data_IF_029550712821
#
_entry.id   IF_029550712821
#
_cell.length_a   1.000
_cell.length_b   1.000
_cell.length_c   1.000
_cell.angle_alpha   90.00
_cell.angle_beta   90.00
_cell.angle_gamma   90.00
#
_symmetry.space_group_name_H-M   'P 1'
#
loop_
_entity.id
_entity.type
_entity.pdbx_description
1 polymer ?
#
# COMPACT_ATOMS: atom_id res chain seq x y z
N UNK A 1 4.07 -1.39 -17.33
CA UNK A 1 4.35 -1.03 -15.85
C UNK A 1 5.18 0.25 -15.54
N UNK A 2 4.75 1.18 -15.34
CA UNK A 2 5.55 2.74 -14.62
C UNK A 2 6.53 3.07 -15.19
N UNK A 3 6.24 3.96 -15.70
CA UNK A 3 7.98 4.91 -16.35
C UNK A 3 8.38 5.62 -15.47
N UNK A 4 9.74 5.27 -15.38
CA UNK A 4 10.52 6.11 -14.13
C UNK A 4 10.16 8.10 -14.28
N UNK A 5 10.21 7.90 -15.93
CA UNK A 5 10.39 9.49 -16.24
C UNK A 5 9.16 10.02 -16.38
N UNK A 6 8.21 9.23 -16.09
CA UNK A 6 6.60 9.72 -16.10
C UNK A 6 6.22 9.81 -15.15
N UNK A 7 6.39 9.05 -14.44
CA UNK A 7 6.33 8.93 -12.31
C UNK A 7 6.86 10.21 -11.72
N UNK A 8 8.30 9.81 -11.88
CA UNK A 8 9.64 11.08 -11.11
C UNK A 8 9.11 12.11 -12.13
N UNK A 9 8.17 12.47 -12.59
CA UNK A 9 8.07 13.88 -13.43
C UNK A 9 8.06 15.23 -12.57
N UNK A 10 8.80 16.42 -13.06
CA UNK A 10 9.05 17.46 -12.47
C UNK A 10 7.59 18.07 -11.50
N UNK A 11 6.72 18.11 -11.90
CA UNK A 11 5.52 18.69 -11.02
C UNK A 11 5.56 17.40 -9.42
N UNK A 12 6.03 16.34 -9.69
CA UNK A 12 5.98 15.36 -8.76
C UNK A 12 6.96 15.67 -7.26
N UNK A 13 8.21 15.95 -8.25
CA UNK A 13 9.67 16.42 -7.36
C UNK A 13 9.31 17.92 -6.52
N UNK A 14 8.83 18.30 -7.55
CA UNK A 14 8.13 20.21 -7.18
C UNK A 14 7.51 19.59 -5.75
N UNK A 15 6.62 19.30 -6.00
CA UNK A 15 5.29 19.36 -5.06
C UNK A 15 5.68 18.43 -3.88
N UNK A 16 6.81 17.45 -4.14
CA UNK A 16 7.53 16.80 -2.51
C UNK A 16 8.13 18.07 -1.91
N UNK A 17 8.77 18.80 -2.79
CA UNK A 17 9.71 19.95 -2.23
C UNK A 17 8.90 21.32 -1.60
N UNK A 18 7.82 21.62 -1.99
CA UNK A 18 6.96 22.86 -2.24
C UNK A 18 6.02 22.06 -0.51
N UNK A 19 5.54 20.96 -0.76
CA UNK A 19 4.73 20.61 0.48
C UNK A 19 5.58 19.85 1.44
N UNK A 20 6.54 19.61 1.72
CA UNK A 20 7.21 18.54 2.35
C UNK A 20 7.03 16.86 2.48
N UNK A 21 6.02 16.81 2.31
CA UNK A 21 5.17 15.84 2.37
C UNK A 21 5.55 14.52 1.06
N UNK A 22 5.11 13.33 0.77
CA UNK A 22 5.29 11.79 0.06
C UNK A 22 3.80 12.30 -0.39
N UNK A 23 2.89 12.66 0.25
CA UNK A 23 1.39 12.27 -0.01
C UNK A 23 1.22 13.47 1.20
N UNK A 24 -0.80 13.52 1.08
CA UNK A 24 -1.77 14.02 1.69
C UNK A 24 -2.00 13.19 3.02
N UNK A 25 -1.24 12.15 2.90
CA UNK A 25 -1.11 11.25 3.74
C UNK A 25 0.15 11.01 4.04
N UNK A 26 0.91 11.05 3.38
CA UNK A 26 2.41 10.35 3.64
C UNK A 26 3.43 11.17 4.93
N UNK A 27 4.40 10.34 5.39
CA UNK A 27 5.60 11.04 6.27
C UNK A 27 6.13 12.54 5.65
N UNK A 28 6.76 13.12 6.53
CA UNK A 28 7.76 14.26 6.18
C UNK A 28 8.26 13.90 5.42
N UNK A 29 8.69 14.60 3.85
CA UNK A 29 9.94 14.63 3.28
C UNK A 29 11.79 14.39 4.06
N UNK A 30 11.17 14.92 4.93
CA UNK A 30 12.79 16.00 6.39
C UNK A 30 12.93 14.71 6.64
N UNK A 31 12.02 13.73 7.16
CA UNK A 31 12.28 12.44 8.00
C UNK A 31 13.68 11.53 7.14
N UNK A 32 13.63 11.66 6.15
CA UNK A 32 14.55 11.37 4.63
C UNK A 32 15.45 11.81 5.02
N UNK A 33 16.22 12.96 5.26
CA UNK A 33 17.07 13.92 5.78
C UNK A 33 17.98 12.85 7.08
N UNK A 34 16.97 13.23 8.01
CA UNK A 34 17.26 12.76 9.30
C UNK A 34 18.09 11.39 9.29
N UNK A 35 17.03 10.33 8.71
CA UNK A 35 17.13 9.15 8.84
C UNK A 35 18.14 8.38 7.83
N UNK A 36 18.40 8.84 6.74
CA UNK A 36 19.03 8.27 5.62
C UNK A 36 19.77 9.03 4.62
N UNK A 37 20.14 10.16 4.36
CA UNK A 37 20.49 10.78 3.90
C UNK A 37 21.63 11.54 4.68
N UNK A 38 21.58 12.35 6.30
CA UNK A 38 22.31 13.22 6.98
C UNK A 38 23.79 13.12 7.01
N UNK A 39 24.33 11.69 7.17
CA UNK A 39 25.58 11.69 6.63
C UNK A 39 26.44 11.41 5.44
N UNK A 40 25.57 11.66 4.66
CA UNK A 40 25.78 11.48 2.97
C UNK A 40 25.50 12.93 2.15
N UNK A 41 25.20 14.09 2.78
CA UNK A 41 24.52 15.56 2.54
C UNK A 41 26.30 16.17 2.31
N UNK A 42 26.76 17.63 1.90
CA UNK A 42 27.32 18.11 1.82
C UNK A 42 27.20 18.79 3.23
N UNK A 43 28.44 19.15 3.17
CA UNK A 43 28.53 19.98 5.22
C UNK A 43 27.88 20.72 5.02
N UNK A 44 27.53 21.50 3.97
CA UNK A 44 27.11 23.35 3.68
C UNK A 44 25.31 22.68 4.50
N UNK A 45 24.79 21.58 3.83
CA UNK A 45 23.54 21.27 4.20
C UNK A 45 23.10 20.08 5.41
N UNK A 46 24.19 20.12 5.70
CA UNK A 46 24.35 19.01 6.78
C UNK A 46 24.25 20.15 8.29
N UNK A 47 24.65 21.23 7.94
CA UNK A 47 24.80 22.01 9.30
C UNK A 47 23.05 22.97 9.01
N UNK A 48 22.34 22.55 8.16
CA UNK A 48 20.91 23.47 7.76
C UNK A 48 20.19 22.55 8.94
N UNK A 49 19.04 22.78 9.10
CA UNK A 49 17.67 22.66 9.64
C UNK A 49 17.18 21.75 8.53
N UNK A 50 17.05 20.04 8.34
CA UNK A 50 16.25 19.36 7.70
C UNK A 50 14.97 19.88 6.84
N UNK A 51 14.71 21.21 6.95
CA UNK A 51 13.37 21.40 6.43
C UNK A 51 14.08 22.67 5.16
N UNK A 52 14.97 23.23 5.81
CA UNK A 52 15.61 24.20 5.18
C UNK A 52 16.60 23.20 4.23
N UNK A 53 17.01 22.17 4.12
CA UNK A 53 17.92 21.07 3.58
C UNK A 53 16.92 21.37 2.36
N UNK A 54 15.71 20.49 2.64
CA UNK A 54 14.76 20.22 1.76
C UNK A 54 14.50 21.06 0.61
N UNK A 55 14.86 22.23 1.08
CA UNK A 55 14.03 23.81 -0.04
C UNK A 55 15.45 24.00 -0.64
N UNK A 56 16.96 23.81 -0.18
CA UNK A 56 17.66 24.48 -0.99
C UNK A 56 18.28 23.70 -1.99
N UNK A 57 18.78 24.59 -3.29
CA UNK A 57 18.70 24.52 -4.34
C UNK A 57 19.79 22.89 -4.42
N UNK A 58 20.96 23.03 -3.59
CA UNK A 58 21.77 21.62 -4.04
C UNK A 58 20.74 20.23 -3.74
N UNK A 59 20.38 20.40 -2.69
CA UNK A 59 19.50 19.31 -2.41
C UNK A 59 18.89 18.49 -3.21
N UNK A 60 18.07 19.54 -4.86
CA UNK A 60 17.28 18.87 -5.40
C UNK A 60 18.31 17.57 -6.53
N UNK A 61 18.89 17.96 -6.96
CA UNK A 61 19.91 16.63 -7.77
C UNK A 61 20.02 15.39 -6.99
N UNK A 62 20.39 15.63 -5.11
CA UNK A 62 20.29 14.33 -4.30
C UNK A 62 19.17 13.86 -4.06
N UNK A 63 18.15 14.63 -4.06
CA UNK A 63 16.81 14.10 -4.09
C UNK A 63 16.84 13.16 -4.90
N UNK A 64 16.72 13.68 -6.55
CA UNK A 64 16.45 13.37 -7.31
C UNK A 64 17.30 12.09 -7.98
N UNK A 65 18.61 11.48 -7.28
CA UNK A 65 19.67 10.81 -7.19
C UNK A 65 18.51 9.38 -6.39
N UNK A 66 18.27 9.92 -5.32
CA UNK A 66 17.53 8.91 -4.56
C UNK A 66 16.13 8.61 -4.98
N UNK A 67 15.54 9.11 -5.22
CA UNK A 67 14.13 8.90 -5.86
C UNK A 67 14.36 8.17 -7.06
N UNK A 68 15.19 7.97 -8.08
CA UNK A 68 15.49 7.45 -9.01
C UNK A 68 15.81 5.81 -8.87
N UNK A 69 16.84 6.02 -7.42
CA UNK A 69 16.58 4.27 -6.87
C UNK A 69 16.05 3.63 -6.27
N UNK A 70 15.21 4.62 -5.39
CA UNK A 70 14.00 4.57 -4.93
C UNK A 70 13.08 3.45 -5.80
N UNK A 71 12.18 4.30 -6.66
CA UNK A 71 11.45 4.04 -7.68
C UNK A 71 11.99 2.67 -8.20
N UNK A 72 13.31 2.10 -8.68
CA UNK A 72 13.64 0.76 -9.36
C UNK A 72 13.68 -0.14 -8.13
N UNK A 73 13.79 0.01 -6.90
CA UNK A 73 13.74 -0.58 -5.67
C UNK A 73 12.27 -0.82 -5.51
N UNK A 74 11.71 -0.10 -5.41
CA UNK A 74 9.99 -0.78 -5.02
C UNK A 74 9.75 -0.99 -6.03
N UNK A 75 9.58 -0.36 -7.58
CA UNK A 75 9.18 -1.28 -8.65
C UNK A 75 9.29 -2.78 -8.61
N UNK A 76 10.04 -3.33 -8.53
CA UNK A 76 11.02 -4.26 -8.49
C UNK A 76 10.29 -5.31 -7.12
N UNK A 77 10.10 -4.52 -6.20
CA UNK A 77 9.53 -5.10 -5.07
C UNK A 77 8.26 -5.81 -5.19
N UNK A 78 7.17 -4.57 -5.56
CA UNK A 78 5.97 -4.67 -6.51
C UNK A 78 5.86 -5.71 -7.14
N UNK A 79 6.53 -5.83 -7.96
CA UNK A 79 6.65 -6.85 -9.19
C UNK A 79 6.79 -8.07 -8.78
N UNK A 80 7.58 -8.53 -7.77
CA UNK A 80 7.96 -9.60 -7.01
C UNK A 80 7.17 -9.98 -6.34
N UNK A 81 6.42 -9.06 -5.44
CA UNK A 81 5.46 -9.53 -4.46
C UNK A 81 4.05 -9.68 -5.22
N UNK A 82 3.78 -9.02 -6.52
CA UNK A 82 2.68 -9.20 -6.35
C UNK A 82 2.31 -10.65 -7.56
N UNK A 83 3.52 -10.87 -8.31
CA UNK A 83 4.04 -12.02 -8.80
C UNK A 83 3.64 -13.52 -8.38
N UNK A 84 4.65 -12.97 -6.53
CA UNK A 84 4.63 -14.18 -5.69
C UNK A 84 2.86 -14.67 -5.12
N UNK A 85 2.15 -13.94 -4.99
CA UNK A 85 1.00 -13.50 -4.37
C UNK A 85 -0.32 -14.08 -5.72
N UNK A 86 0.32 -14.24 -7.14
CA UNK A 86 -0.49 -14.41 -7.97
C UNK A 86 -1.24 -15.90 -8.46
N UNK A 87 -2.28 -16.26 -8.54
CA UNK A 87 -3.09 -17.14 -8.59
C UNK A 87 -2.76 -17.89 -9.94
N UNK A 88 -3.19 -19.05 -10.15
CA UNK A 88 -3.55 -19.86 -11.92
C UNK A 88 -5.04 -19.15 -12.31
N UNK A 89 -5.40 -18.48 -11.93
CA UNK A 89 -6.61 -17.40 -12.51
C UNK A 89 -6.33 -15.56 -12.63
N UNK A 90 -5.03 -15.54 -12.59
CA UNK A 90 -4.89 -13.92 -13.12
C UNK A 90 -5.11 -13.23 -11.92
N UNK A 91 -5.46 -13.60 -10.70
CA UNK A 91 -5.74 -12.90 -9.31
C UNK A 91 -4.83 -12.52 -8.76
N UNK A 92 -4.82 -11.83 -7.69
CA UNK A 92 -3.69 -11.38 -6.60
C UNK A 92 -4.43 -11.35 -5.41
N UNK A 93 -3.90 -12.02 -4.78
CA UNK A 93 -3.88 -12.54 -3.28
C UNK A 93 -3.84 -10.94 -2.30
N UNK A 94 -4.52 -9.96 -1.48
CA UNK A 94 -4.40 -8.95 -0.88
C UNK A 94 -5.08 -9.28 0.74
N UNK A 95 -4.47 -8.15 1.70
CA UNK A 95 -5.06 -8.13 2.93
C UNK A 95 -5.23 -7.13 3.49
N UNK A 96 -6.06 -6.75 4.58
CA UNK A 96 -6.15 -5.99 4.88
C UNK A 96 -6.50 -6.10 6.29
N UNK A 97 -6.23 -5.84 7.36
CA UNK A 97 -6.51 -5.10 8.85
C UNK A 97 -7.48 -4.25 9.45
N UNK A 98 -8.35 -4.09 9.32
CA UNK A 98 -9.21 -3.47 9.94
C UNK A 98 -9.88 -3.67 11.77
N UNK A 99 -10.18 -2.71 12.32
CA UNK A 99 -10.88 -2.58 13.28
C UNK A 99 -12.64 -2.37 13.62
N UNK A 100 -13.24 -3.44 13.72
CA UNK A 100 -14.48 -3.53 13.40
C UNK A 100 -15.24 -3.78 14.99
N UNK A 101 -16.84 -3.23 14.86
CA UNK A 101 -17.88 -3.68 15.84
C UNK A 101 -18.16 -5.03 15.46
N UNK A 102 -19.02 -5.78 16.10
CA UNK A 102 -19.45 -6.87 15.35
C UNK A 102 -20.55 -6.94 14.52
N UNK A 103 -21.30 -5.74 14.65
CA UNK A 103 -21.96 -4.90 13.25
C UNK A 103 -21.09 -5.34 12.09
N UNK A 104 -20.32 -4.83 11.56
CA UNK A 104 -19.68 -4.79 10.77
C UNK A 104 -18.71 -6.26 10.44
N UNK A 105 -18.38 -6.88 11.14
CA UNK A 105 -18.15 -8.41 11.21
C UNK A 105 -19.67 -9.27 10.71
N UNK A 106 -20.60 -8.82 10.86
CA UNK A 106 -22.12 -9.55 10.56
C UNK A 106 -21.78 -8.87 8.48
N UNK A 107 -21.65 -7.79 8.41
CA UNK A 107 -21.40 -7.09 7.02
C UNK A 107 -20.39 -7.67 6.33
N UNK A 108 -19.39 -8.00 6.64
CA UNK A 108 -18.29 -9.46 6.13
C UNK A 108 -18.77 -10.32 6.02
N UNK A 109 -19.95 -11.01 6.59
CA UNK A 109 -20.13 -12.47 6.45
C UNK A 109 -21.25 -12.34 5.39
N UNK A 110 -21.87 -11.20 5.07
CA UNK A 110 -23.37 -11.18 4.76
C UNK A 110 -23.16 -10.15 3.40
N UNK A 111 -22.54 -9.23 3.32
CA UNK A 111 -22.71 -8.20 2.33
C UNK A 111 -21.60 -8.01 2.16
N UNK A 112 -21.82 -7.14 0.06
CA UNK A 112 -20.17 -7.05 -0.05
C UNK A 112 -20.64 -5.09 0.46
N UNK A 113 -19.64 -4.62 0.94
CA UNK A 113 -19.36 -3.60 1.51
C UNK A 113 -17.64 -3.01 1.45
N UNK A 114 -17.67 -1.71 0.74
CA UNK A 114 -16.33 -0.92 0.78
C UNK A 114 -15.64 -1.24 2.33
N UNK A 115 -14.28 -1.96 2.53
CA UNK A 115 -13.43 -1.90 3.61
C UNK A 115 -12.07 -0.59 3.42
N UNK A 116 -12.21 -0.07 2.52
CA UNK A 116 -11.48 0.63 2.39
C UNK A 116 -10.37 0.15 1.09
N UNK A 117 -9.25 0.91 0.75
CA UNK A 117 -8.41 1.05 -0.77
C UNK A 117 -7.30 0.76 -0.28
N UNK A 118 -6.65 0.53 1.01
CA UNK A 118 -5.28 0.91 1.42
C UNK A 118 -4.98 -0.48 1.86
N UNK A 119 -4.24 -1.41 0.93
CA UNK A 119 -4.09 -3.18 1.35
C UNK A 119 -2.56 -3.31 1.47
N UNK A 120 -2.65 -4.98 1.96
CA UNK A 120 -1.48 -5.32 1.74
C UNK A 120 -1.25 -7.19 1.02
N UNK A 121 -0.07 -6.96 0.18
CA UNK A 121 0.38 -8.26 -0.27
C UNK A 121 1.14 -9.14 0.99
N UNK A 122 1.23 -8.77 2.14
CA UNK A 122 1.77 -9.00 3.36
C UNK A 122 0.72 -10.08 3.78
N UNK A 123 0.88 -11.16 4.35
CA UNK A 123 0.15 -11.71 5.27
C UNK A 123 0.21 -11.49 6.72
N UNK A 124 -0.24 -10.40 7.04
CA UNK A 124 -0.16 -9.88 8.32
C UNK A 124 -0.97 -10.79 9.57
N UNK A 125 -0.25 -11.11 10.36
CA UNK A 125 -0.95 -11.84 11.43
C UNK A 125 0.04 -11.00 12.69
N UNK A 126 0.58 -9.89 12.42
CA UNK A 126 0.83 -9.08 13.34
C UNK A 126 -0.14 -8.46 13.90
N UNK A 127 -0.74 -8.40 15.04
CA UNK A 127 -1.87 -7.72 15.67
C UNK A 127 -1.44 -6.31 15.98
N UNK A 128 -2.08 -5.52 15.56
CA UNK A 128 -2.08 -3.90 15.55
C UNK A 128 -1.86 -3.66 16.88
N UNK A 129 -1.13 -2.95 17.35
CA UNK A 129 -0.90 -2.72 18.61
C UNK A 129 -1.87 -1.79 19.02
N UNK A 130 -2.84 -2.25 20.34
CA UNK A 130 -3.91 -1.75 20.74
C UNK A 130 -3.77 -0.42 21.45
N UNK A 131 -5.08 0.39 19.98
CA UNK A 131 -5.06 2.01 20.86
C UNK A 131 -5.92 2.02 21.82
N UNK A 132 -5.78 2.40 23.30
CA UNK A 132 -6.71 2.45 24.27
C UNK A 132 -8.26 2.82 23.82
N UNK A 133 -8.27 3.63 22.83
CA UNK A 133 -9.87 4.00 22.66
C UNK A 133 -10.31 2.93 21.79
N UNK A 134 -9.68 1.80 21.24
CA UNK A 134 -10.20 0.66 20.12
C UNK A 134 -10.79 -0.53 21.40
N UNK A 135 -10.00 -0.60 22.51
CA UNK A 135 -10.28 -1.42 23.50
C UNK A 135 -11.62 -2.62 23.70
N UNK A 136 -12.83 -2.25 22.76
CA UNK A 136 -13.37 -2.41 22.41
C UNK A 136 -14.09 -3.16 21.00
N UNK A 137 -12.99 -3.00 20.49
CA UNK A 137 -13.02 -3.31 18.99
C UNK A 137 -12.68 -4.52 18.60
N UNK A 138 -12.93 -5.69 18.17
CA UNK A 138 -12.30 -6.59 17.53
C UNK A 138 -11.48 -6.42 16.05
N UNK A 139 -10.12 -7.37 16.02
CA UNK A 139 -9.75 -7.13 14.78
C UNK A 139 -9.93 -8.02 13.90
N UNK A 140 -9.96 -7.01 12.91
CA UNK A 140 -10.68 -8.29 11.54
C UNK A 140 -9.45 -8.49 10.36
N UNK A 141 -8.73 -9.39 10.26
CA UNK A 141 -7.59 -9.29 8.58
C UNK A 141 -8.48 -9.84 7.78
N UNK A 142 -9.02 -9.13 6.72
CA UNK A 142 -9.40 -10.27 5.40
C UNK A 142 -8.39 -10.00 4.19
N UNK A 143 -9.30 -11.53 3.80
CA UNK A 143 -8.17 -11.87 2.97
C UNK A 143 -9.21 -11.39 1.51
N UNK A 144 -8.75 -11.46 0.17
CA UNK A 144 -9.32 -10.80 -0.69
C UNK A 144 -8.49 -11.10 -2.45
N UNK A 145 -9.18 -11.03 -3.51
CA UNK A 145 -8.37 -11.50 -4.70
C UNK A 145 -8.56 -10.00 -5.35
N UNK A 146 -8.15 -9.80 -6.45
CA UNK A 146 -8.29 -8.15 -7.11
C UNK A 146 -7.15 -8.61 -8.58
N UNK A 147 -8.14 -8.12 -9.08
CA UNK A 147 -7.08 -7.74 -11.17
C UNK A 147 -6.70 -7.31 -11.27
N UNK A 148 -5.10 -7.18 -11.71
CA UNK A 148 -4.27 -6.36 -11.46
C UNK A 148 -5.01 -4.40 -12.60
N UNK A 149 -5.65 -5.03 -13.33
CA UNK A 149 -6.64 -3.47 -13.31
C UNK A 149 -7.52 -2.81 -12.82
N UNK A 150 -7.71 -3.44 -11.09
CA UNK A 150 -8.33 -3.04 -10.02
C UNK A 150 -7.56 -2.25 -9.60
N UNK A 151 -6.04 -2.43 -9.53
CA UNK A 151 -4.75 -1.77 -8.73
C UNK A 151 -4.65 -0.52 -9.24
N UNK A 152 -4.88 0.28 -8.29
CA UNK A 152 -4.10 1.77 -8.86
C UNK A 152 -2.74 1.91 -8.86
N UNK A 153 -1.52 1.64 -9.84
CA UNK A 153 -0.45 1.19 -9.45
C UNK A 153 0.30 2.47 -9.33
N UNK A 154 -0.06 3.55 -9.56
CA UNK A 154 0.22 5.20 -9.22
C UNK A 154 0.78 5.38 -7.89
N UNK A 155 -0.89 5.27 -7.46
CA UNK A 155 -0.74 5.48 -5.80
C UNK A 155 -0.14 4.71 -4.86
N UNK A 156 0.00 3.44 -5.71
CA UNK A 156 0.62 2.29 -4.65
C UNK A 156 2.10 2.15 -5.15
N UNK A 157 2.52 3.10 -6.14
CA UNK A 157 4.26 3.42 -6.32
C UNK A 157 4.38 4.73 -6.04
N UNK A 158 3.78 5.55 -5.30
CA UNK A 158 3.93 6.78 -4.28
C UNK A 158 3.57 6.64 -2.92
N UNK A 159 2.45 5.49 -2.67
CA UNK A 159 2.99 5.23 -1.26
C UNK A 159 3.96 4.58 -0.60
N UNK A 160 4.49 3.46 -1.35
CA UNK A 160 6.18 2.44 -0.91
C UNK A 160 6.94 3.64 -1.67
N UNK A 161 6.89 5.00 -2.11
CA UNK A 161 7.97 5.95 -2.16
C UNK A 161 8.41 7.05 -0.80
N UNK A 162 7.32 6.30 -0.33
CA UNK A 162 7.50 6.75 1.41
C UNK A 162 8.22 5.58 1.72
N UNK A 163 9.40 5.94 2.46
CA UNK A 163 10.31 4.90 2.81
C UNK A 163 9.93 4.05 4.27
N UNK A 164 8.78 5.05 5.05
CA UNK A 164 8.27 4.48 6.68
C UNK A 164 7.46 3.80 6.58
N UNK A 165 6.38 4.65 6.04
CA UNK A 165 4.66 3.79 6.46
C UNK A 165 4.14 2.98 5.13
N UNK A 166 4.37 3.26 4.03
CA UNK A 166 4.04 2.78 2.81
C UNK A 166 4.72 1.65 2.49
N UNK A 167 5.61 1.44 2.37
CA UNK A 167 6.80 0.28 2.09
C UNK A 167 7.29 -0.63 3.27
N UNK A 168 7.24 -0.54 4.44
CA UNK A 168 6.82 -1.45 5.32
C UNK A 168 5.73 -1.91 5.48
N UNK A 169 4.56 -1.40 5.49
CA UNK A 169 3.41 -2.19 5.31
C UNK A 169 3.54 -2.61 3.85
N UNK A 170 3.86 -2.73 2.80
CA UNK A 170 3.92 -3.16 1.60
C UNK A 170 2.66 -2.73 0.98
N UNK A 171 2.34 -1.69 0.96
CA UNK A 171 1.09 -1.82 0.86
C UNK A 171 0.57 -1.72 -0.99
N UNK A 172 -0.36 -2.11 -1.20
CA UNK A 172 -1.73 -1.78 -2.44
C UNK A 172 -2.75 -1.02 -2.28
N UNK A 173 -2.80 -0.38 -3.33
CA UNK A 173 -3.99 0.65 -3.42
C UNK A 173 -4.78 -0.35 -4.38
N UNK A 174 -6.41 -0.03 -4.08
CA UNK A 174 -7.19 -0.86 -4.93
C UNK A 174 -7.84 1.72 -5.25
N UNK A 175 -8.28 0.44 -6.81
CA UNK A 175 -9.01 2.00 -7.35
C UNK A 175 -10.51 2.09 -6.48
N UNK A 176 -10.69 3.37 -7.01
CA UNK A 176 -12.05 3.84 -6.36
C UNK A 176 -13.14 2.97 -7.15
N UNK A 177 -14.04 2.23 -6.50
CA UNK A 177 -15.31 1.88 -7.20
C UNK A 177 -14.69 0.25 -7.52
N UNK A 178 -13.38 -0.30 -7.39
CA UNK A 178 -13.39 -1.65 -7.41
C UNK A 178 -13.38 -1.77 -6.28
N UNK A 179 -14.02 -3.63 -6.37
CA UNK A 179 -14.59 -4.35 -4.96
C UNK A 179 -13.50 -5.88 -5.26
N UNK A 180 -12.85 -5.97 -4.38
CA UNK A 180 -11.65 -6.93 -3.92
C UNK A 180 -13.11 -8.35 -3.92
N UNK A 181 -12.53 -9.21 -4.66
CA UNK A 181 -13.44 -10.60 -4.20
C UNK A 181 -13.13 -10.68 -2.39
N UNK A 182 -13.79 -11.00 -1.26
CA UNK A 182 -13.45 -11.20 -0.39
C UNK A 182 -13.26 -12.73 -0.37
N UNK A 183 -12.31 -13.49 0.21
CA UNK A 183 -12.49 -14.83 -0.10
C UNK A 183 -12.53 -15.69 1.15
N UNK A 184 -11.89 -14.67 2.70
CA UNK A 184 -12.15 -15.44 3.87
C UNK A 184 -11.15 -14.12 4.48
N UNK A 185 -11.62 -14.28 6.13
CA UNK A 185 -11.34 -13.28 6.91
C UNK A 185 -11.04 -14.60 8.50
N UNK A 186 -10.00 -13.47 8.90
CA UNK A 186 -9.83 -14.07 10.26
C UNK A 186 -9.97 -12.78 11.68
N UNK A 187 -10.65 -13.25 13.02
CA UNK A 187 -11.38 -12.64 13.46
C UNK A 187 -10.47 -12.84 15.18
N UNK A 188 -9.72 -11.79 16.20
CA UNK A 188 -9.81 -11.17 17.50
C UNK A 188 -10.13 -10.81 18.30
N UNK A 189 -10.34 -11.57 19.15
CA UNK A 189 -11.26 -10.97 20.31
C UNK A 189 -10.80 -9.49 20.95
N UNK A 190 -11.47 -8.60 21.64
CA UNK A 190 -10.74 -7.49 22.28
C UNK A 190 -10.26 -7.87 23.76
N UNK A 191 -9.97 -8.77 23.68
CA UNK A 191 -9.25 -9.65 25.09
C UNK A 191 -7.95 -10.21 24.26
N UNK A 192 -7.81 -10.34 22.73
CA UNK A 192 -6.84 -10.80 22.00
C UNK A 192 -6.92 -12.67 21.78
N UNK A 193 -8.14 -12.92 21.68
CA UNK A 193 -8.59 -14.55 21.49
C UNK A 193 -8.68 -14.61 20.20
N UNK A 194 -7.98 -15.68 19.19
CA UNK A 194 -8.45 -15.70 18.30
C UNK A 194 -9.63 -16.79 17.87
N UNK A 195 -10.62 -16.60 17.07
CA UNK A 195 -11.39 -16.86 17.00
C UNK A 195 -11.93 -17.90 15.67
N UNK A 196 -10.78 -17.49 14.78
CA UNK A 196 -10.77 -19.06 13.76
C UNK A 196 -10.71 -17.95 12.73
N UNK A 197 -10.43 -18.71 11.55
CA UNK A 197 -10.52 -17.84 10.09
C UNK A 197 -12.19 -18.81 9.74
N UNK A 198 -12.58 -17.56 8.93
CA UNK A 198 -13.96 -17.81 8.09
C UNK A 198 -13.84 -17.92 5.98
N UNK A 199 -14.40 -18.21 5.88
CA UNK A 199 -14.85 -18.81 4.10
C UNK A 199 -15.68 -17.45 4.26
N UNK A 200 -15.81 -16.66 2.91
CA UNK A 200 -16.92 -15.92 2.69
C UNK A 200 -17.46 -16.92 1.72
N UNK A 201 -19.23 -16.85 2.14
CA UNK A 201 -19.86 -17.89 1.12
C UNK A 201 -20.60 -17.55 0.16
N UNK A 202 -20.47 -16.20 0.04
CA UNK A 202 -20.63 -16.10 -1.21
C UNK A 202 -19.58 -15.74 -2.58
N UNK A 203 -18.90 -15.99 -2.53
CA UNK A 203 -17.37 -16.06 -3.32
C UNK A 203 -17.77 -17.11 -4.41
N UNK A 204 -17.94 -18.08 -4.26
CA UNK A 204 -17.85 -19.12 -5.50
C UNK A 204 -18.68 -18.93 -6.95
N UNK A 205 -19.67 -18.17 -6.84
CA UNK A 205 -20.54 -17.65 -8.01
C UNK A 205 -19.66 -16.16 -8.40
N UNK A 206 -18.78 -15.67 -8.19
CA UNK A 206 -18.72 -14.55 -8.75
C UNK A 206 -17.06 -14.56 -8.69
N UNK A 207 -16.53 -15.65 -8.67
CA UNK A 207 -15.28 -16.01 -8.70
C UNK A 207 -15.25 -16.07 -10.46
N UNK A 208 -16.01 -16.53 -11.31
CA UNK A 208 -15.91 -17.12 -12.46
C UNK A 208 -15.98 -15.82 -13.34
N UNK A 209 -16.59 -14.63 -12.66
CA UNK A 209 -16.52 -13.51 -13.61
C UNK A 209 -15.45 -12.63 -12.91
N UNK A 210 -15.10 -12.67 -12.28
CA UNK A 210 -13.71 -12.03 -11.96
C UNK A 210 -12.42 -12.42 -12.88
N UNK A 211 -12.75 -14.19 -12.92
CA UNK A 211 -11.20 -14.74 -13.53
C UNK A 211 -11.92 -14.18 -14.97
N UNK A 212 -12.83 -14.09 -15.68
CA UNK A 212 -12.70 -13.59 -16.85
C UNK A 212 -12.54 -11.96 -17.16
N UNK A 213 -12.46 -10.90 -16.16
CA UNK A 213 -12.13 -9.87 -15.88
C UNK A 213 -10.31 -9.81 -16.25
N UNK A 214 -10.02 -10.83 -15.05
CA UNK A 214 -8.84 -10.73 -14.84
C UNK A 214 -7.85 -11.51 -16.40
N UNK A 215 -8.62 -12.11 -16.96
CA UNK A 215 -7.90 -12.55 -18.00
C UNK A 215 -8.03 -11.93 -19.41
N UNK A 216 -7.98 -10.80 -19.24
CA UNK A 216 -8.61 -9.93 -20.62
C UNK A 216 -7.18 -9.21 -20.90
N UNK A 217 -6.87 -9.56 -21.92
CA UNK A 217 -5.10 -9.50 -22.74
C UNK A 217 -4.59 -8.29 -22.45
N UNK A 218 -5.45 -7.28 -21.81
CA UNK A 218 -4.77 -5.30 -22.29
C UNK A 218 -3.71 -5.19 -21.78
N UNK A 219 -3.25 -6.51 -20.29
CA UNK A 219 -2.25 -6.13 -19.51
C UNK A 219 -1.01 -7.08 -19.69
N UNK A 220 -1.21 -8.30 -20.62
CA UNK A 220 -0.31 -9.20 -20.49
C UNK A 220 1.20 -8.22 -21.94
N UNK A 221 0.42 -7.66 -22.70
CA UNK A 221 1.61 -7.11 -23.81
C UNK A 221 2.44 -6.28 -23.15
N UNK A 222 2.49 -5.92 -21.91
CA UNK A 222 3.14 -4.95 -21.43
C UNK A 222 3.72 -5.45 -20.47
N UNK A 223 4.66 -6.28 -19.51
CA UNK A 223 5.73 -6.79 -18.91
C UNK A 223 6.65 -7.04 -19.25
#
# INVERSE_FOLDING_TARGET
MLNEKQFLSKEYVDGLIETGKWSSHGSDVHRLIEDELLESLPEHLQEMDADDSLRHSDFRPILCNWLSARFNKCKKDIVEELKSNRDENCLYSITRTIMCNEELIHKIKTEDFDIGRFWTVMKYYEFIDRNPDNESLFEVTVEAKVALSDIDLVETMRSRMDYSNGDEEAEIYIKNGAQPLFMSYAVVTPDGDYLGEFDCDKTKDRYLNFTKKARTPELEASY
#
